data_IF_578291252560
#
_entry.id   IF_578291252560
#
_cell.length_a   1.000
_cell.length_b   1.000
_cell.length_c   1.000
_cell.angle_alpha   90.00
_cell.angle_beta   90.00
_cell.angle_gamma   90.00
#
_symmetry.space_group_name_H-M   'P 1'
#
loop_
_entity.id
_entity.type
_entity.pdbx_description
1 polymer ?
#
# COMPACT_ATOMS: atom_id res chain seq x y z
N UNK A 1 -14.88 -39.67 -28.21
CA UNK A 1 -15.41 -38.31 -27.61
C UNK A 1 -16.03 -37.42 -28.47
N UNK A 2 -17.32 -37.84 -28.40
CA UNK A 2 -18.22 -36.99 -28.86
C UNK A 2 -17.96 -35.14 -28.24
N UNK A 3 -17.30 -34.47 -29.35
CA UNK A 3 -17.48 -33.20 -28.94
C UNK A 3 -18.34 -32.68 -29.42
N UNK A 4 -19.16 -31.76 -28.88
CA UNK A 4 -20.03 -31.31 -29.28
C UNK A 4 -19.94 -30.10 -31.05
N UNK A 5 -20.83 -30.07 -31.93
CA UNK A 5 -20.27 -30.19 -33.18
C UNK A 5 -19.84 -28.41 -33.34
N UNK A 6 -20.42 -27.70 -32.23
CA UNK A 6 -20.19 -26.23 -32.40
C UNK A 6 -18.86 -25.79 -31.92
N UNK A 7 -18.29 -26.52 -31.09
CA UNK A 7 -16.97 -26.52 -30.42
C UNK A 7 -15.98 -27.35 -31.32
N UNK A 8 -16.13 -28.26 -32.35
CA UNK A 8 -15.33 -28.35 -33.49
C UNK A 8 -15.28 -27.42 -34.52
N UNK A 9 -16.50 -26.97 -34.95
CA UNK A 9 -16.26 -25.92 -35.68
C UNK A 9 -15.79 -24.52 -35.33
N UNK A 10 -16.24 -24.32 -33.76
CA UNK A 10 -15.04 -23.32 -32.96
C UNK A 10 -13.80 -23.29 -33.24
N UNK A 11 -12.99 -24.29 -33.17
CA UNK A 11 -11.67 -24.89 -33.00
C UNK A 11 -11.18 -25.00 -34.49
N UNK A 12 -12.31 -25.00 -35.63
CA UNK A 12 -11.70 -25.36 -36.91
C UNK A 12 -11.66 -23.59 -37.52
N UNK A 13 -12.12 -23.16 -37.43
CA UNK A 13 -12.53 -21.27 -37.45
C UNK A 13 -11.20 -20.78 -36.55
N UNK A 14 -10.54 -21.25 -35.50
CA UNK A 14 -9.89 -20.81 -34.85
C UNK A 14 -8.03 -21.51 -35.49
N UNK A 15 -8.23 -22.13 -36.28
CA UNK A 15 -6.94 -22.96 -36.78
C UNK A 15 -7.01 -22.87 -38.18
N UNK A 16 -8.07 -22.38 -39.10
CA UNK A 16 -8.36 -22.54 -40.20
C UNK A 16 -7.28 -21.47 -41.06
N UNK A 17 -6.16 -22.16 -41.60
CA UNK A 17 -5.14 -21.22 -42.26
C UNK A 17 -6.33 -20.62 -43.22
N UNK A 18 -7.38 -19.91 -43.42
CA UNK A 18 -8.21 -19.40 -44.24
C UNK A 18 -7.58 -18.70 -45.13
N UNK A 19 -8.29 -18.26 -46.41
CA UNK A 19 -7.59 -17.47 -47.69
C UNK A 19 -7.94 -15.72 -47.00
N UNK A 20 -8.46 -15.93 -45.79
CA UNK A 20 -9.29 -14.64 -45.41
C UNK A 20 -8.25 -13.68 -44.72
N UNK A 21 -7.30 -12.74 -45.04
CA UNK A 21 -6.68 -12.23 -44.10
C UNK A 21 -6.96 -11.39 -43.47
N UNK A 22 -8.44 -10.60 -43.34
CA UNK A 22 -8.99 -9.50 -42.77
C UNK A 22 -9.46 -10.38 -41.54
N UNK A 23 -10.06 -11.23 -41.96
CA UNK A 23 -10.67 -12.19 -40.09
C UNK A 23 -9.96 -12.72 -39.42
N UNK A 24 -8.33 -12.98 -39.96
CA UNK A 24 -7.37 -13.08 -39.10
C UNK A 24 -7.17 -12.06 -38.26
N UNK A 25 -6.36 -10.99 -39.32
CA UNK A 25 -6.44 -9.58 -38.55
C UNK A 25 -6.83 -9.16 -37.26
N UNK A 26 -8.87 -9.36 -37.86
CA UNK A 26 -9.26 -8.60 -36.71
C UNK A 26 -9.10 -9.78 -35.24
N UNK A 27 -9.26 -11.11 -35.88
CA UNK A 27 -8.92 -12.25 -34.59
C UNK A 27 -7.34 -11.87 -33.56
N UNK A 28 -6.56 -11.66 -34.58
CA UNK A 28 -5.25 -11.47 -33.66
C UNK A 28 -5.45 -9.85 -33.14
N UNK A 29 -5.71 -8.58 -33.33
CA UNK A 29 -6.21 -7.45 -32.62
C UNK A 29 -6.84 -7.86 -31.14
N UNK A 30 -8.10 -8.68 -31.42
CA UNK A 30 -8.95 -8.92 -30.18
C UNK A 30 -7.80 -9.71 -29.47
N UNK A 31 -7.57 -10.79 -29.66
CA UNK A 31 -6.18 -11.51 -28.34
C UNK A 31 -5.02 -10.80 -28.25
N UNK A 32 -4.62 -9.55 -29.30
CA UNK A 32 -3.36 -8.63 -28.59
C UNK A 32 -4.00 -7.53 -27.55
N UNK A 33 -5.15 -7.27 -28.01
CA UNK A 33 -6.28 -6.34 -26.85
C UNK A 33 -6.36 -6.80 -25.62
N UNK A 34 -6.35 -8.23 -25.70
CA UNK A 34 -7.21 -9.10 -23.95
C UNK A 34 -5.77 -9.56 -23.40
N UNK A 35 -4.52 -9.59 -24.14
CA UNK A 35 -2.87 -9.83 -23.90
C UNK A 35 -2.55 -8.23 -22.97
N UNK A 36 -2.81 -7.32 -23.69
CA UNK A 36 -2.14 -6.26 -22.94
C UNK A 36 -2.94 -5.07 -22.13
N UNK A 37 -4.05 -5.54 -21.82
CA UNK A 37 -4.74 -5.41 -20.73
C UNK A 37 -4.75 -6.52 -19.72
N UNK A 38 -4.64 -7.73 -20.08
CA UNK A 38 -4.33 -8.38 -18.91
C UNK A 38 -2.98 -8.48 -18.43
N UNK A 39 -2.14 -8.06 -19.18
CA UNK A 39 -0.41 -8.31 -18.78
C UNK A 39 -0.41 -6.90 -17.82
N UNK A 40 -1.45 -5.70 -18.19
CA UNK A 40 -0.80 -4.10 -18.08
C UNK A 40 -1.78 -4.11 -16.75
N UNK A 41 -2.68 -4.94 -16.24
CA UNK A 41 -3.09 -5.16 -15.08
C UNK A 41 -2.49 -5.86 -13.64
N UNK A 42 -1.85 -6.93 -14.36
CA UNK A 42 -0.89 -7.55 -13.42
C UNK A 42 0.15 -6.35 -12.87
N UNK A 43 0.60 -5.44 -14.13
CA UNK A 43 1.88 -4.73 -13.45
C UNK A 43 1.44 -4.15 -12.76
N UNK A 44 -0.01 -3.25 -12.96
CA UNK A 44 -0.23 -1.90 -12.23
C UNK A 44 -0.70 -2.37 -11.08
N UNK A 45 -1.16 -3.79 -11.01
CA UNK A 45 -1.61 -4.40 -9.31
C UNK A 45 -0.41 -4.88 -8.50
N UNK A 46 0.81 -5.09 -9.20
CA UNK A 46 2.15 -5.47 -8.82
C UNK A 46 2.62 -4.60 -8.07
N UNK A 47 2.58 -3.27 -9.12
CA UNK A 47 3.45 -2.17 -8.43
C UNK A 47 2.79 -1.33 -7.08
N UNK A 48 1.52 -1.38 -7.61
CA UNK A 48 0.69 -0.80 -6.32
C UNK A 48 0.75 -1.45 -5.15
N UNK A 49 0.96 -2.55 -5.53
CA UNK A 49 0.99 -3.48 -4.06
C UNK A 49 2.27 -3.10 -3.00
N UNK A 50 3.34 -3.54 -4.29
CA UNK A 50 4.92 -3.14 -3.77
C UNK A 50 4.87 -1.89 -2.96
N UNK A 51 4.72 -0.57 -3.84
CA UNK A 51 5.19 0.80 -3.35
C UNK A 51 3.55 1.25 -2.21
N UNK A 52 2.39 0.51 -1.75
CA UNK A 52 1.64 -0.20 -0.60
C UNK A 52 2.54 -0.54 1.00
N UNK A 53 2.79 -1.60 0.30
CA UNK A 53 3.85 -2.18 1.41
C UNK A 53 4.91 -1.44 1.73
N UNK A 54 6.01 -0.94 0.68
CA UNK A 54 7.12 -0.36 0.70
C UNK A 54 7.04 1.09 1.96
N UNK A 55 5.77 2.20 1.13
CA UNK A 55 5.18 3.37 2.15
C UNK A 55 5.00 2.67 3.81
N UNK A 56 4.02 1.31 3.54
CA UNK A 56 3.70 0.86 5.41
C UNK A 56 4.35 0.87 6.37
N UNK A 57 5.70 -0.03 5.31
CA UNK A 57 6.85 -0.28 5.87
C UNK A 57 7.62 0.56 6.71
N UNK A 58 8.50 1.81 5.11
CA UNK A 58 9.11 2.71 5.72
C UNK A 58 8.34 3.86 6.89
N UNK A 59 6.95 3.94 6.83
CA UNK A 59 6.28 4.60 7.71
C UNK A 59 6.21 4.12 9.30
N UNK A 60 5.84 2.55 8.79
CA UNK A 60 4.81 2.29 10.60
C UNK A 60 6.67 1.77 11.05
N UNK A 61 7.53 1.42 10.54
CA UNK A 61 8.65 1.18 10.97
C UNK A 61 9.62 2.22 11.70
N UNK A 62 9.22 3.31 11.37
CA UNK A 62 9.86 4.60 12.17
C UNK A 62 9.18 5.23 13.19
N UNK A 63 7.98 5.07 13.43
CA UNK A 63 7.04 5.32 14.85
C UNK A 63 6.33 4.07 15.43
N UNK A 64 6.05 4.21 17.19
CA UNK A 64 5.29 3.15 17.49
C UNK A 64 3.85 3.20 17.08
N UNK A 65 3.56 1.88 17.43
CA UNK A 65 1.78 1.65 16.59
C UNK A 65 0.99 2.37 17.52
N UNK A 66 1.29 1.99 18.72
CA UNK A 66 0.53 3.04 19.46
C UNK A 66 0.73 3.25 21.26
N UNK A 67 0.40 4.14 21.70
CA UNK A 67 0.72 4.82 23.00
C UNK A 67 -0.19 4.38 23.75
N UNK A 68 0.03 3.96 24.79
CA UNK A 68 -1.30 3.60 25.66
C UNK A 68 -0.77 4.52 27.11
N UNK A 69 -1.87 5.36 27.71
CA UNK A 69 -1.61 6.26 29.02
C UNK A 69 -2.71 5.87 29.99
N UNK A 70 -2.60 6.40 31.33
CA UNK A 70 -3.35 6.71 32.00
C UNK A 70 -3.21 7.77 32.57
N UNK A 71 -4.66 8.58 32.81
CA UNK A 71 -4.78 9.84 33.78
C UNK A 71 -3.68 9.88 35.14
N UNK A 72 -3.13 8.62 35.51
CA UNK A 72 -2.19 8.69 36.60
C UNK A 72 -1.02 8.16 35.80
N UNK A 73 0.37 7.92 36.54
CA UNK A 73 1.16 7.81 36.27
C UNK A 73 1.31 6.52 36.41
N UNK A 74 2.34 5.22 35.66
CA UNK A 74 1.77 4.21 36.10
C UNK A 74 2.96 3.55 36.36
N UNK A 75 2.73 2.55 37.44
CA UNK A 75 4.25 1.82 37.67
C UNK A 75 4.70 0.79 36.42
N UNK A 76 6.10 0.78 36.26
CA UNK A 76 6.69 0.33 35.06
C UNK A 76 6.28 -1.13 34.80
N UNK A 77 6.16 -1.69 36.11
CA UNK A 77 6.16 -3.43 36.41
C UNK A 77 4.78 -3.96 35.84
N UNK A 78 3.96 -2.83 36.09
CA UNK A 78 2.69 -3.56 36.02
C UNK A 78 1.72 -4.02 34.67
N UNK A 79 2.13 -2.97 33.46
CA UNK A 79 1.95 -3.14 32.00
C UNK A 79 2.77 -4.48 31.65
N UNK A 80 3.64 -5.05 31.69
CA UNK A 80 4.42 -5.52 30.95
C UNK A 80 3.50 -7.37 31.19
N UNK A 81 2.89 -7.63 32.54
CA UNK A 81 2.29 -8.64 33.17
C UNK A 81 1.32 -9.30 32.09
N UNK A 82 0.57 -8.48 31.41
CA UNK A 82 -0.70 -8.74 30.24
C UNK A 82 -0.78 -8.38 29.33
N UNK A 83 0.25 -7.98 28.76
CA UNK A 83 0.76 -7.96 27.11
C UNK A 83 -0.11 -8.49 26.02
N UNK A 84 -0.83 -8.39 25.31
CA UNK A 84 -1.58 -9.34 24.05
C UNK A 84 -0.44 -9.92 23.37
N UNK A 85 -0.66 -11.18 22.62
CA UNK A 85 0.33 -11.51 22.14
C UNK A 85 0.78 -10.98 20.34
N UNK A 86 -0.45 -10.15 20.58
CA UNK A 86 0.29 -9.59 18.88
C UNK A 86 1.16 -8.09 19.41
N UNK A 87 1.56 -8.14 20.13
CA UNK A 87 2.14 -7.10 21.20
C UNK A 87 3.59 -7.54 20.98
N UNK A 88 4.54 -7.06 19.87
CA UNK A 88 5.59 -7.19 19.92
C UNK A 88 7.05 -7.04 20.86
N UNK A 89 6.33 -5.74 21.33
CA UNK A 89 7.32 -4.74 21.98
C UNK A 89 6.88 -3.54 22.80
N UNK A 90 6.82 -3.41 24.39
CA UNK A 90 6.22 -2.32 24.97
C UNK A 90 7.30 -1.64 25.77
N UNK A 91 7.13 -0.44 25.66
CA UNK A 91 8.31 0.35 26.56
C UNK A 91 7.83 1.28 26.89
N UNK A 92 7.83 1.53 28.48
CA UNK A 92 7.18 3.01 28.91
C UNK A 92 7.81 4.30 28.28
N UNK A 93 6.92 5.16 28.54
CA UNK A 93 7.45 6.86 28.06
C UNK A 93 7.21 7.71 28.93
N UNK A 94 7.65 8.94 28.98
CA UNK A 94 7.24 9.90 29.65
C UNK A 94 7.44 11.04 28.46
N UNK A 95 7.01 11.60 27.52
CA UNK A 95 6.95 12.50 26.55
C UNK A 95 5.68 13.56 26.53
N UNK A 96 6.20 14.78 26.70
CA UNK A 96 5.48 15.68 26.50
C UNK A 96 5.87 17.19 25.65
N UNK A 97 4.73 17.74 25.27
CA UNK A 97 5.09 19.10 24.00
C UNK A 97 5.96 19.65 25.05
N UNK A 98 7.04 20.62 24.14
CA UNK A 98 8.30 21.42 25.30
C UNK A 98 8.50 22.72 24.19
N UNK A 99 8.89 23.61 24.51
CA UNK A 99 9.49 24.80 23.73
C UNK A 99 11.15 24.92 24.11
N UNK A 100 11.66 24.82 22.83
CA UNK A 100 13.38 24.65 23.29
C UNK A 100 13.43 26.11 22.93
N UNK A 101 14.44 26.93 23.67
CA UNK A 101 14.24 27.88 23.85
C UNK A 101 16.48 27.95 23.66
N UNK A 102 16.93 28.62 22.99
CA UNK A 102 18.77 29.13 23.04
C UNK A 102 18.36 30.33 23.32
N UNK A 103 20.43 30.73 23.13
CA UNK A 103 20.11 32.19 23.29
C UNK A 103 19.71 32.86 21.63
N UNK A 104 20.27 31.67 20.36
CA UNK A 104 20.27 32.00 18.85
C UNK A 104 18.60 32.05 18.19
N UNK A 105 17.69 30.70 19.45
CA UNK A 105 16.33 30.40 18.68
C UNK A 105 15.66 30.00 18.97
N UNK A 106 13.95 29.92 19.31
CA UNK A 106 12.91 29.12 19.62
C UNK A 106 12.36 28.50 18.54
N UNK A 107 12.03 26.98 19.19
CA UNK A 107 11.46 26.20 18.38
C UNK A 107 10.13 25.20 18.86
N UNK A 108 9.14 25.35 18.92
CA UNK A 108 8.52 24.41 19.49
C UNK A 108 8.61 22.54 18.83
N UNK A 109 8.24 21.37 20.38
CA UNK A 109 9.16 20.48 19.32
C UNK A 109 8.32 19.31 20.98
N UNK A 110 8.75 17.72 20.51
CA UNK A 110 8.25 17.39 21.92
C UNK A 110 9.78 16.59 22.16
N UNK A 111 9.72 16.60 23.87
CA UNK A 111 10.44 15.60 24.31
C UNK A 111 10.27 13.90 24.65
N UNK A 112 10.80 13.08 24.03
CA UNK A 112 10.64 12.10 24.71
C UNK A 112 11.62 10.83 26.03
N UNK A 113 11.35 10.95 26.79
CA UNK A 113 12.05 10.09 27.55
C UNK A 113 12.21 8.49 27.41
N UNK A 114 13.54 7.61 27.39
CA UNK A 114 13.94 6.56 26.86
C UNK A 114 14.71 5.89 27.80
N UNK A 115 14.40 4.66 28.10
CA UNK A 115 15.35 3.88 29.13
C UNK A 115 16.44 3.20 28.28
N UNK A 116 16.53 3.53 27.24
CA UNK A 116 17.43 2.95 25.97
C UNK A 116 17.57 3.00 24.72
N UNK A 117 18.48 3.11 23.63
CA UNK A 117 18.17 3.39 22.63
C UNK A 117 17.59 2.59 21.52
N UNK A 118 17.44 1.48 22.07
CA UNK A 118 16.62 0.55 21.31
C UNK A 118 14.82 0.99 21.40
N UNK A 119 14.15 1.29 22.48
CA UNK A 119 13.22 1.87 23.02
C UNK A 119 12.40 2.67 21.82
N UNK A 120 13.84 3.42 20.94
CA UNK A 120 13.06 4.15 20.06
C UNK A 120 13.66 4.08 18.45
N UNK A 121 12.87 3.81 17.18
CA UNK A 121 13.55 3.16 15.72
C UNK A 121 14.50 3.89 15.13
N UNK A 122 14.31 5.69 15.72
CA UNK A 122 15.04 6.73 15.54
C UNK A 122 16.71 7.01 16.16
N UNK A 123 16.53 6.41 16.97
CA UNK A 123 18.04 6.43 17.93
C UNK A 123 18.37 5.38 18.27
N UNK A 124 17.76 3.87 17.34
CA UNK A 124 18.17 2.82 17.55
C UNK A 124 19.55 2.40 16.76
N UNK A 125 19.91 3.12 15.66
CA UNK A 125 21.11 3.30 15.84
C UNK A 125 22.29 3.36 16.41
N UNK A 126 22.08 4.40 17.90
CA UNK A 126 23.01 4.62 18.77
C UNK A 126 23.53 2.96 19.42
N UNK A 127 24.87 3.08 19.60
CA UNK A 127 25.41 2.02 20.67
C UNK A 127 25.16 2.09 22.12
N UNK A 128 24.35 0.65 22.27
CA UNK A 128 23.17 0.42 23.39
C UNK A 128 23.90 0.62 24.29
N UNK A 129 25.63 0.30 24.76
CA UNK A 129 26.16 0.06 25.58
C UNK A 129 26.83 1.29 26.28
N UNK A 130 26.71 2.20 25.27
CA UNK A 130 26.79 4.18 25.59
C UNK A 130 25.58 4.92 26.17
N UNK A 131 24.44 4.59 26.30
CA UNK A 131 23.24 4.69 26.85
C UNK A 131 23.13 5.37 28.16
N UNK A 132 24.75 5.14 29.00
CA UNK A 132 24.48 5.58 30.40
C UNK A 132 25.85 6.72 30.20
N UNK A 133 26.43 6.39 29.12
CA UNK A 133 27.38 7.75 29.29
C UNK A 133 26.43 9.06 28.25
N UNK A 134 26.05 9.22 27.32
CA UNK A 134 25.42 9.62 26.58
C UNK A 134 23.86 10.48 27.03
N UNK A 135 23.12 9.48 27.90
CA UNK A 135 22.15 10.11 28.42
C UNK A 135 21.70 9.66 30.01
N UNK A 136 22.97 9.78 31.05
CA UNK A 136 22.73 9.07 32.24
C UNK A 136 22.01 10.37 32.95
N UNK A 137 21.30 9.40 34.00
CA UNK A 137 19.91 9.62 34.98
C UNK A 137 20.70 11.10 35.76
N UNK A 138 20.06 11.86 35.74
CA UNK A 138 19.79 12.89 36.96
C UNK A 138 21.30 13.76 36.06
N UNK A 139 21.79 14.01 34.45
CA UNK A 139 22.31 15.02 34.20
C UNK A 139 21.67 16.05 33.32
N UNK A 140 20.56 15.49 33.27
CA UNK A 140 19.25 16.43 32.25
C UNK A 140 20.27 16.47 30.86
N UNK A 141 20.74 15.33 30.14
CA UNK A 141 21.08 15.50 28.73
C UNK A 141 20.24 15.76 27.58
N UNK A 142 20.69 15.49 26.57
CA UNK A 142 19.44 15.50 25.62
C UNK A 142 20.01 15.20 24.14
N UNK A 143 19.34 14.21 23.33
CA UNK A 143 19.80 14.04 21.76
C UNK A 143 18.66 14.40 21.27
N UNK A 144 19.23 15.21 20.20
CA UNK A 144 18.45 16.18 19.45
C UNK A 144 18.46 15.67 17.64
N UNK A 145 17.20 16.04 17.05
CA UNK A 145 17.49 15.94 15.70
C UNK A 145 18.65 16.92 14.68
N UNK A 146 19.16 16.72 14.32
CA UNK A 146 20.07 17.27 12.94
C UNK A 146 19.26 18.72 12.66
N UNK A 147 18.19 18.44 11.90
CA UNK A 147 17.34 20.09 11.88
C UNK A 147 16.89 20.84 13.04
N UNK A 148 16.62 20.08 14.06
CA UNK A 148 16.15 20.54 15.24
C UNK A 148 17.70 22.01 15.52
N UNK A 149 18.69 21.12 15.50
CA UNK A 149 19.97 21.64 16.34
C UNK A 149 20.57 22.64 15.28
N UNK A 150 20.22 22.72 14.06
CA UNK A 150 20.61 23.72 12.72
C UNK A 150 19.30 24.69 13.33
N UNK A 151 17.99 24.52 13.85
CA UNK A 151 17.20 25.41 13.55
C UNK A 151 17.40 26.24 15.05
N UNK A 152 17.86 25.74 16.08
CA UNK A 152 18.38 26.22 17.26
C UNK A 152 19.57 26.44 17.16
N UNK A 153 20.61 26.33 16.28
CA UNK A 153 21.83 27.03 16.52
C UNK A 153 23.06 26.40 17.24
N UNK A 154 22.66 25.10 17.60
CA UNK A 154 23.33 24.30 18.81
C UNK A 154 23.83 23.50 18.33
N UNK A 155 25.23 22.81 19.24
CA UNK A 155 26.33 21.76 18.96
C UNK A 155 26.45 21.24 20.00
N UNK A 156 26.91 20.05 19.93
CA UNK A 156 27.05 19.06 20.77
C UNK A 156 27.79 19.91 22.60
N UNK A 157 27.31 19.72 23.13
CA UNK A 157 27.72 20.45 24.45
C UNK A 157 27.07 22.17 24.85
N UNK A 158 26.08 22.51 24.17
CA UNK A 158 25.72 23.80 23.97
C UNK A 158 24.62 23.54 25.08
N UNK A 159 23.91 24.44 25.54
CA UNK A 159 22.43 24.27 26.44
C UNK A 159 21.70 24.68 25.66
N UNK A 160 20.25 23.76 26.04
CA UNK A 160 18.58 23.97 25.58
C UNK A 160 17.82 24.25 26.61
N UNK A 161 17.11 25.68 26.87
CA UNK A 161 16.04 25.38 27.97
C UNK A 161 14.93 24.56 27.40
N UNK A 162 14.08 23.24 27.83
CA UNK A 162 13.07 23.34 27.67
C UNK A 162 12.34 23.86 28.94
N UNK A 163 10.86 23.87 28.02
CA UNK A 163 9.71 24.85 28.72
C UNK A 163 8.79 23.74 28.20
N UNK A 164 7.78 23.39 29.39
CA UNK A 164 6.80 22.70 29.14
C UNK A 164 5.16 23.22 29.17
N UNK A 165 4.54 23.05 27.77
CA UNK A 165 3.64 23.96 27.75
C UNK A 165 2.07 23.75 28.32
N UNK A 166 2.26 22.05 28.53
CA UNK A 166 0.95 21.41 29.30
C UNK A 166 1.00 21.98 30.76
N UNK A 167 1.53 21.80 31.38
CA UNK A 167 1.98 22.12 33.05
C UNK A 167 2.48 23.04 33.72
N UNK A 168 1.89 24.04 33.77
CA UNK A 168 2.40 25.65 34.07
C UNK A 168 2.18 25.65 36.02
N UNK A 169 2.55 26.45 36.69
CA UNK A 169 2.96 26.76 37.76
C UNK A 169 2.61 27.81 38.29
N UNK A 170 1.13 28.19 38.96
CA UNK A 170 0.80 29.38 39.97
C UNK A 170 1.64 29.88 40.74
N UNK A 171 2.35 31.31 40.45
CA UNK A 171 2.72 31.48 41.49
C UNK A 171 1.98 33.38 41.66
N UNK A 172 2.62 34.08 42.46
CA UNK A 172 1.76 34.95 42.72
C UNK A 172 2.23 36.34 41.62
N UNK A 173 3.00 36.23 40.60
CA UNK A 173 2.86 36.97 39.73
C UNK A 173 2.64 36.04 38.39
N UNK A 174 1.27 35.16 38.19
CA UNK A 174 1.04 34.29 37.42
C UNK A 174 1.50 33.19 36.95
N UNK A 175 1.17 32.56 35.35
CA UNK A 175 1.31 30.85 35.05
C UNK A 175 2.60 31.08 34.95
N UNK A 176 3.60 30.22 35.57
CA UNK A 176 4.98 30.12 34.74
C UNK A 176 5.10 29.07 34.51
N UNK A 177 5.09 28.71 33.45
CA UNK A 177 5.46 27.40 32.75
C UNK A 177 6.94 26.63 33.55
N UNK A 178 6.71 25.28 33.45
CA UNK A 178 7.92 24.43 33.88
C UNK A 178 8.79 24.26 33.12
N UNK A 179 10.36 24.59 33.26
CA UNK A 179 11.25 25.13 32.83
C UNK A 179 12.66 24.41 33.53
N UNK A 180 13.34 23.45 32.86
CA UNK A 180 15.12 23.12 33.01
C UNK A 180 15.49 23.48 31.81
N UNK A 181 17.04 23.54 31.99
CA UNK A 181 18.16 23.63 31.62
C UNK A 181 18.63 21.98 30.98
N UNK A 182 18.90 21.69 29.71
CA UNK A 182 19.32 20.29 29.61
C UNK A 182 20.64 20.47 28.67
N UNK A 183 21.48 19.41 28.38
CA UNK A 183 22.81 20.16 27.85
C UNK A 183 22.85 18.96 26.42
N UNK A 184 23.00 19.48 25.36
CA UNK A 184 22.76 18.91 23.99
C UNK A 184 23.88 17.46 24.44
N UNK A 185 23.95 16.38 24.39
CA UNK A 185 25.01 15.19 24.23
C UNK A 185 25.05 14.32 23.22
N UNK A 186 24.50 14.34 22.34
CA UNK A 186 24.85 13.87 20.60
C UNK A 186 23.71 14.57 20.13
N UNK A 187 23.74 14.25 18.53
CA UNK A 187 22.69 14.56 17.56
C UNK A 187 22.57 13.55 16.82
N UNK A 188 21.31 12.88 16.59
CA UNK A 188 20.58 11.85 15.75
C UNK A 188 20.61 12.35 14.20
N UNK A 189 20.47 11.91 13.47
CA UNK A 189 20.33 12.00 11.91
C UNK A 189 19.09 11.79 11.51
N UNK A 190 18.11 11.93 10.49
CA UNK A 190 17.04 11.42 9.88
C UNK A 190 16.39 12.60 8.65
N UNK A 191 16.19 11.60 7.95
CA UNK A 191 15.47 12.14 6.75
C UNK A 191 14.36 12.87 7.21
N UNK A 192 13.40 12.21 7.72
CA UNK A 192 11.89 12.62 8.32
C UNK A 192 11.96 13.93 8.52
N UNK A 193 10.91 14.89 9.38
CA UNK A 193 10.23 15.31 9.47
C UNK A 193 10.48 15.50 11.12
N UNK A 194 10.54 14.19 12.30
CA UNK A 194 11.07 13.80 13.35
C UNK A 194 12.10 14.94 14.03
N UNK A 195 13.23 14.82 13.17
CA UNK A 195 14.35 15.17 13.41
C UNK A 195 14.65 17.13 13.40
N UNK A 196 13.54 17.66 13.00
CA UNK A 196 13.07 18.86 13.02
C UNK A 196 12.36 19.36 14.74
N UNK A 197 12.17 18.35 15.64
CA UNK A 197 10.61 18.89 16.45
C UNK A 197 11.19 17.89 17.85
N UNK A 198 11.61 16.15 17.36
CA UNK A 198 12.00 15.58 18.19
C UNK A 198 13.25 15.68 19.03
N UNK A 199 13.09 15.17 20.16
CA UNK A 199 14.75 15.24 21.09
C UNK A 199 14.22 13.91 22.18
N UNK A 200 15.39 13.52 22.51
CA UNK A 200 15.60 11.95 23.48
C UNK A 200 16.28 12.45 25.19
N UNK A 201 16.21 11.96 25.88
CA UNK A 201 16.15 12.36 26.80
C UNK A 201 15.97 10.52 27.86
N UNK A 202 16.86 10.90 29.35
CA UNK A 202 16.86 9.60 29.95
C UNK A 202 15.20 10.02 30.66
N UNK A 203 14.26 9.03 30.40
CA UNK A 203 13.18 8.66 31.00
C UNK A 203 13.18 8.98 32.50
N UNK A 204 14.05 9.36 33.30
CA UNK A 204 13.66 9.96 34.88
C UNK A 204 13.93 11.47 34.58
N UNK A 205 14.67 11.97 33.89
CA UNK A 205 15.04 13.38 33.93
C UNK A 205 13.94 14.19 33.24
N UNK A 206 13.07 13.56 32.44
CA UNK A 206 11.37 13.81 31.66
C UNK A 206 10.78 13.92 32.93
N UNK A 207 10.70 12.50 33.53
CA UNK A 207 9.60 12.23 34.55
C UNK A 207 9.88 13.70 35.40
N UNK A 208 11.18 13.63 36.39
CA UNK A 208 11.22 14.86 36.82
C UNK A 208 10.97 16.63 36.83
N UNK A 209 10.81 16.54 35.07
CA UNK A 209 10.50 17.78 34.49
C UNK A 209 8.88 18.17 34.44
N UNK A 210 8.07 16.66 34.08
CA UNK A 210 6.79 16.54 34.68
C UNK A 210 6.63 15.76 36.00
N UNK A 211 7.45 16.35 37.21
CA UNK A 211 6.79 15.42 38.24
C UNK A 211 6.26 14.28 38.56
N UNK A 212 6.74 13.45 37.79
CA UNK A 212 6.60 11.60 37.89
C UNK A 212 7.87 11.43 39.08
N UNK A 213 7.13 10.26 39.76
CA UNK A 213 7.98 9.36 40.57
C UNK A 213 9.27 8.38 39.84
N UNK A 214 10.13 8.50 39.91
CA UNK A 214 11.59 7.62 39.13
C UNK A 214 10.93 6.54 38.86
N UNK A 215 10.28 5.32 39.54
CA UNK A 215 9.66 4.13 38.97
C UNK A 215 8.22 4.63 37.95
N UNK A 216 7.74 5.64 37.87
CA UNK A 216 6.69 5.59 37.20
C UNK A 216 6.70 6.64 35.76
N UNK A 217 6.28 5.86 34.67
CA UNK A 217 5.59 6.23 33.60
C UNK A 217 4.47 6.88 33.51
N UNK A 218 4.30 7.97 32.38
CA UNK A 218 2.92 8.61 31.57
C UNK A 218 2.24 7.32 30.98
N UNK A 219 2.72 6.63 30.35
CA UNK A 219 2.34 5.66 29.40
C UNK A 219 3.70 4.62 28.60
N UNK A 220 2.75 3.91 28.08
CA UNK A 220 3.82 2.95 27.18
C UNK A 220 3.42 2.69 25.64
N UNK A 221 4.88 2.99 25.00
CA UNK A 221 4.67 2.80 23.31
C UNK A 221 4.64 1.16 23.13
N UNK A 222 3.68 0.62 22.23
CA UNK A 222 3.37 -0.22 22.02
C UNK A 222 3.75 -0.06 20.21
N UNK A 223 4.62 -1.31 19.96
CA UNK A 223 4.99 -2.58 18.85
C UNK A 223 4.00 -3.24 18.83
N UNK A 224 3.65 -3.72 17.67
CA UNK A 224 2.86 -4.59 17.22
C UNK A 224 3.66 -5.03 16.38
N UNK A 225 3.38 -6.70 15.97
CA UNK A 225 3.86 -7.47 15.21
C UNK A 225 3.20 -6.99 13.46
N UNK A 226 1.96 -6.77 13.58
CA UNK A 226 0.89 -6.13 12.61
C UNK A 226 0.49 -4.14 13.01
N UNK A 227 1.06 -3.22 12.51
CA UNK A 227 0.46 -2.34 13.09
C UNK A 227 -1.28 -1.91 12.86
N UNK A 228 -2.05 -2.62 11.90
CA UNK A 228 -3.25 -2.57 11.60
C UNK A 228 -3.89 -3.18 12.79
N UNK A 229 -3.16 -4.17 13.43
CA UNK A 229 -4.53 -4.78 15.06
C UNK A 229 -4.10 -3.92 15.77
N UNK A 230 -4.37 -2.80 15.54
CA UNK A 230 -4.35 -1.33 16.45
C UNK A 230 -5.95 -1.48 17.09
N UNK A 231 -6.96 -2.08 16.40
CA UNK A 231 -8.45 -1.79 16.31
C UNK A 231 -8.72 -3.07 17.33
N UNK A 232 -8.23 -3.98 17.21
CA UNK A 232 -8.08 -4.60 18.62
C UNK A 232 -7.56 -4.60 19.93
N UNK A 233 -6.40 -3.04 20.15
CA UNK A 233 -5.89 -2.91 21.61
C UNK A 233 -7.00 -2.26 22.56
N UNK A 234 -8.60 -1.73 22.18
CA UNK A 234 -9.43 -1.38 22.90
C UNK A 234 -9.86 -2.25 23.96
N UNK A 235 -9.81 -3.43 23.36
CA UNK A 235 -10.84 -4.55 23.96
C UNK A 235 -10.11 -5.15 25.18
N UNK A 236 -8.58 -4.98 25.07
CA UNK A 236 -7.05 -5.38 26.26
C UNK A 236 -6.95 -4.02 27.19
N UNK A 237 -7.03 -2.70 26.49
CA UNK A 237 -7.06 -1.65 27.90
C UNK A 237 -8.23 -0.85 27.67
N UNK A 238 -9.31 -1.53 28.09
CA UNK A 238 -10.52 -0.69 28.16
C UNK A 238 -10.91 0.54 29.06
N UNK A 239 -9.51 0.58 30.09
CA UNK A 239 -9.87 2.16 30.59
C UNK A 239 -8.70 3.03 30.62
N UNK A 240 -7.82 2.29 29.65
CA UNK A 240 -6.82 3.66 29.04
C UNK A 240 -7.23 4.45 27.68
N UNK A 241 -6.53 5.29 27.97
CA UNK A 241 -6.09 6.59 27.04
C UNK A 241 -5.36 5.45 25.61
N UNK A 242 -6.24 5.17 24.06
CA UNK A 242 -4.90 4.89 23.39
C UNK A 242 -4.69 5.92 22.32
N UNK A 243 -3.62 6.56 22.03
CA UNK A 243 -3.12 6.76 20.90
C UNK A 243 -2.69 6.11 20.25
N UNK A 244 -3.15 6.08 19.05
CA UNK A 244 -2.35 5.36 18.14
C UNK A 244 -1.60 5.72 16.63
N UNK A 245 -1.27 5.57 15.73
CA UNK A 245 0.04 6.25 14.40
C UNK A 245 -1.58 6.82 13.64
N UNK A 246 -2.87 6.51 13.45
CA UNK A 246 -3.65 6.98 12.94
C UNK A 246 -3.72 8.87 13.39
N UNK A 247 -3.45 9.13 14.37
CA UNK A 247 -3.33 10.49 14.74
C UNK A 247 -2.11 11.12 14.13
N UNK A 248 -1.19 10.70 13.94
CA UNK A 248 -0.23 11.42 13.62
C UNK A 248 0.08 11.36 11.56
N UNK A 249 -0.42 9.90 11.61
CA UNK A 249 -0.08 9.59 10.28
C UNK A 249 -1.35 9.22 9.28
N UNK A 250 -2.55 9.78 10.01
CA UNK A 250 -3.32 9.16 9.16
C UNK A 250 -3.93 9.81 8.11
N UNK A 251 -3.56 10.96 7.99
CA UNK A 251 -4.02 12.09 6.51
C UNK A 251 -2.91 11.17 5.66
N UNK A 252 -1.31 10.68 5.62
CA UNK A 252 -0.73 10.21 5.09
C UNK A 252 -1.89 8.47 4.16
N UNK A 253 -2.03 8.10 5.01
CA UNK A 253 -2.91 7.24 4.74
C UNK A 253 -4.07 7.00 3.98
N UNK A 254 -5.21 8.17 4.51
CA UNK A 254 -5.72 8.69 3.74
C UNK A 254 -5.41 9.11 2.35
N UNK A 255 -3.91 9.78 1.87
CA UNK A 255 -3.67 9.93 0.51
C UNK A 255 -3.59 8.77 0.06
N UNK A 256 -2.85 7.77 0.57
CA UNK A 256 -2.70 6.47 0.02
C UNK A 256 -4.22 6.09 -0.69
N UNK A 257 -4.82 6.06 0.52
CA UNK A 257 -5.93 5.21 0.09
C UNK A 257 -6.60 6.04 -1.34
N UNK A 258 -6.84 7.27 -1.12
CA UNK A 258 -7.30 7.98 -2.37
C UNK A 258 -6.76 7.70 -3.80
N UNK A 259 -5.27 7.44 -3.70
CA UNK A 259 -4.09 7.12 -4.56
C UNK A 259 -5.02 5.96 -5.42
N UNK A 260 -5.14 4.45 -4.53
CA UNK A 260 -5.59 3.31 -4.89
C UNK A 260 -7.08 3.27 -5.44
N UNK A 261 -8.00 4.23 -4.61
CA UNK A 261 -9.44 4.46 -5.63
C UNK A 261 -9.08 5.18 -7.31
N UNK A 262 -8.01 5.99 -7.43
CA UNK A 262 -7.92 6.39 -8.77
C UNK A 262 -7.72 5.61 -9.62
N UNK A 263 -6.46 4.60 -8.46
CA UNK A 263 -6.00 3.61 -9.87
C UNK A 263 -6.85 2.79 -9.98
N UNK A 264 -7.79 1.99 -9.27
CA UNK A 264 -8.95 1.09 -9.29
C UNK A 264 -9.97 1.79 -10.54
N UNK A 265 -10.36 3.31 -10.60
CA UNK A 265 -11.08 4.01 -11.92
C UNK A 265 -10.04 4.10 -13.20
N UNK A 266 -8.36 3.81 -12.69
CA UNK A 266 -7.86 3.72 -14.31
C UNK A 266 -8.24 2.48 -15.20
N UNK A 267 -7.81 1.21 -13.68
CA UNK A 267 -7.87 0.20 -14.00
C UNK A 267 -9.32 -0.02 -14.51
N UNK A 268 -10.71 0.24 -14.12
CA UNK A 268 -11.96 0.33 -14.56
C UNK A 268 -12.13 0.42 -16.43
N UNK A 269 -10.87 1.68 -16.18
CA UNK A 269 -11.08 1.89 -17.82
C UNK A 269 -10.65 1.12 -18.69
N UNK A 270 -8.96 0.52 -18.55
CA UNK A 270 -8.74 -0.07 -19.17
C UNK A 270 -9.77 -1.62 -19.56
N UNK A 271 -10.30 -2.05 -18.45
CA UNK A 271 -11.34 -3.36 -18.65
C UNK A 271 -12.39 -2.62 -19.73
N UNK A 272 -13.49 -1.42 -19.66
CA UNK A 272 -13.79 -1.06 -20.56
C UNK A 272 -13.56 -1.55 -21.99
N UNK A 273 -12.25 -0.72 -21.80
CA UNK A 273 -11.32 -0.84 -23.68
C UNK A 273 -11.31 -2.18 -24.01
N UNK A 274 -10.69 -2.73 -22.83
CA UNK A 274 -10.80 -4.90 -23.49
C UNK A 274 -12.00 -5.35 -23.86
N UNK A 275 -12.79 -4.95 -23.13
CA UNK A 275 -14.66 -4.97 -23.52
C UNK A 275 -15.17 -4.88 -24.91
N UNK A 276 -14.69 -3.75 -24.65
CA UNK A 276 -15.13 -2.29 -26.30
C UNK A 276 -14.34 -3.36 -27.36
N UNK A 277 -13.11 -3.78 -27.55
CA UNK A 277 -12.28 -4.75 -28.20
C UNK A 277 -12.55 -6.13 -28.61
N UNK A 278 -13.15 -6.93 -27.62
CA UNK A 278 -13.37 -8.01 -27.88
C UNK A 278 -14.88 -7.90 -28.42
N UNK A 279 -15.73 -6.96 -28.38
CA UNK A 279 -17.25 -6.86 -28.76
C UNK A 279 -17.14 -6.77 -30.39
N UNK A 280 -16.47 -5.67 -30.56
CA UNK A 280 -15.99 -4.82 -31.81
C UNK A 280 -15.26 -5.59 -32.72
N UNK A 281 -14.37 -6.39 -32.40
CA UNK A 281 -13.79 -7.71 -33.15
C UNK A 281 -14.81 -8.94 -33.69
N UNK A 282 -15.34 -9.27 -32.53
CA UNK A 282 -16.28 -10.68 -32.40
C UNK A 282 -17.34 -10.12 -33.63
N UNK A 283 -17.83 -9.24 -33.43
CA UNK A 283 -19.24 -8.14 -34.70
C UNK A 283 -18.55 -8.16 -35.58
N UNK A 284 -17.25 -7.46 -35.61
CA UNK A 284 -16.84 -7.86 -37.50
C UNK A 284 -16.35 -8.99 -37.89
N UNK A 285 -16.14 -10.57 -37.02
CA UNK A 285 -16.13 -11.38 -37.35
C UNK A 285 -17.56 -12.20 -37.96
N UNK A 286 -18.42 -11.75 -36.97
CA UNK A 286 -19.38 -12.00 -37.14
C UNK A 286 -19.99 -11.47 -38.82
N UNK A 287 -20.26 -10.54 -39.37
CA UNK A 287 -20.57 -9.62 -40.18
C UNK A 287 -19.38 -10.70 -41.80
N UNK A 288 -18.41 -10.62 -41.46
CA UNK A 288 -17.37 -11.39 -42.40
C UNK A 288 -18.30 -12.95 -42.40
N UNK A 289 -18.22 -13.77 -41.51
CA UNK A 289 -19.04 -14.98 -41.81
C UNK A 289 -20.29 -15.00 -41.67
N UNK A 290 -21.19 -14.25 -42.40
CA UNK A 290 -22.41 -14.06 -42.42
C UNK A 290 -23.05 -15.17 -42.99
N UNK A 291 -22.38 -15.08 -44.52
CA UNK A 291 -22.21 -16.34 -45.51
C UNK A 291 -21.88 -17.54 -45.14
N UNK A 292 -21.75 -17.86 -44.77
CA UNK A 292 -20.82 -19.51 -43.81
C UNK A 292 -21.86 -20.00 -43.35
N UNK A 293 -22.22 -19.03 -42.21
CA UNK A 293 -23.44 -19.02 -41.18
C UNK A 293 -24.32 -19.12 -41.77
N UNK A 294 -25.30 -18.92 -43.31
CA UNK A 294 -26.44 -19.40 -43.60
C UNK A 294 -26.06 -20.59 -44.49
N UNK A 295 -25.00 -20.56 -44.80
CA UNK A 295 -24.74 -22.38 -45.70
C UNK A 295 -25.21 -23.47 -44.32
N UNK A 296 -24.48 -23.26 -43.08
CA UNK A 296 -24.31 -24.01 -42.07
C UNK A 296 -25.34 -24.12 -41.82
N UNK A 297 -26.60 -22.76 -41.64
CA UNK A 297 -27.54 -22.87 -41.34
C UNK A 297 -29.15 -23.69 -41.88
N UNK A 298 -28.47 -24.10 -43.39
CA UNK A 298 -29.30 -24.38 -44.62
C UNK A 298 -28.78 -25.86 -44.59
N UNK A 299 -27.66 -26.63 -44.17
CA UNK A 299 -27.23 -27.91 -43.46
C UNK A 299 -27.80 -28.59 -42.86
N UNK A 300 -28.72 -27.42 -41.54
CA UNK A 300 -28.99 -28.13 -40.68
C UNK A 300 -29.10 -27.33 -38.89
N UNK A 301 -27.69 -26.96 -39.07
CA UNK A 301 -27.62 -25.91 -37.86
C UNK A 301 -28.38 -25.10 -37.16
N UNK A 302 -28.93 -25.50 -35.90
CA UNK A 302 -29.55 -24.57 -35.07
C UNK A 302 -29.02 -23.32 -35.12
N UNK A 303 -30.29 -22.37 -34.75
CA UNK A 303 -29.54 -20.91 -33.84
C UNK A 303 -28.76 -20.85 -32.51
N UNK A 304 -29.12 -22.26 -31.37
CA UNK A 304 -28.78 -22.12 -30.37
C UNK A 304 -27.02 -22.89 -30.94
N UNK A 305 -26.61 -23.78 -31.81
CA UNK A 305 -25.85 -24.25 -31.96
C UNK A 305 -24.49 -23.09 -32.98
N UNK A 306 -25.68 -22.07 -33.48
CA UNK A 306 -24.55 -21.33 -34.06
C UNK A 306 -24.10 -20.19 -32.66
N UNK A 307 -24.90 -20.02 -32.22
CA UNK A 307 -24.98 -19.43 -31.01
C UNK A 307 -23.33 -19.47 -29.82
N UNK A 308 -23.60 -20.97 -30.11
CA UNK A 308 -22.48 -21.75 -29.11
C UNK A 308 -21.34 -21.68 -30.04
N UNK A 309 -21.13 -22.03 -31.02
CA UNK A 309 -20.07 -21.85 -31.68
C UNK A 309 -19.38 -20.67 -31.59
N UNK A 310 -19.87 -18.90 -31.44
CA UNK A 310 -19.24 -17.90 -31.34
C UNK A 310 -19.08 -17.75 -29.96
N UNK A 311 -19.56 -18.34 -28.73
CA UNK A 311 -19.45 -18.38 -27.63
C UNK A 311 -17.57 -18.99 -27.28
N UNK A 312 -18.00 -20.01 -28.00
CA UNK A 312 -16.51 -21.11 -27.97
C UNK A 312 -15.71 -20.00 -28.38
N UNK A 313 -15.64 -19.65 -29.46
CA UNK A 313 -14.44 -18.87 -30.33
C UNK A 313 -14.00 -17.87 -29.37
N UNK A 314 -14.84 -16.92 -28.78
CA UNK A 314 -14.65 -16.08 -27.91
C UNK A 314 -14.26 -16.03 -26.27
N UNK A 315 -14.39 -17.32 -26.01
CA UNK A 315 -13.81 -18.29 -25.13
C UNK A 315 -12.38 -18.44 -25.10
N UNK A 316 -12.32 -18.94 -25.99
CA UNK A 316 -10.91 -19.45 -27.29
C UNK A 316 -9.79 -18.37 -26.93
N UNK A 317 -10.41 -17.37 -27.97
CA UNK A 317 -9.88 -16.31 -27.90
C UNK A 317 -9.38 -15.45 -26.71
N UNK A 318 -10.03 -15.68 -25.68
CA UNK A 318 -10.07 -15.17 -24.69
C UNK A 318 -9.13 -15.87 -23.37
N UNK A 319 -9.19 -17.12 -23.24
CA UNK A 319 -8.58 -17.57 -22.42
C UNK A 319 -7.00 -17.85 -23.29
N UNK A 320 -6.66 -17.87 -24.27
CA UNK A 320 -5.50 -17.85 -25.29
C UNK A 320 -5.06 -16.77 -24.67
N UNK A 321 -5.34 -15.29 -24.97
CA UNK A 321 -5.30 -13.86 -24.68
C UNK A 321 -4.89 -13.54 -23.28
N UNK A 322 -5.74 -14.42 -22.19
CA UNK A 322 -5.63 -14.26 -20.81
C UNK A 322 -4.38 -14.73 -20.41
N UNK A 323 -4.10 -16.08 -20.51
CA UNK A 323 -2.94 -16.63 -20.43
C UNK A 323 -1.50 -16.26 -21.09
N UNK A 324 -2.00 -15.82 -22.23
CA UNK A 324 -0.06 -15.46 -23.00
C UNK A 324 -0.23 -13.70 -21.85
N UNK A 325 -1.26 -12.93 -21.79
CA UNK A 325 -0.56 -11.91 -20.75
C UNK A 325 -0.42 -11.94 -19.48
N UNK A 326 -1.01 -13.29 -18.75
CA UNK A 326 -0.60 -13.42 -17.38
C UNK A 326 1.00 -13.87 -17.39
N UNK A 327 1.10 -14.66 -18.49
CA UNK A 327 2.60 -15.17 -18.09
C UNK A 327 3.74 -13.96 -18.43
N UNK A 328 3.20 -12.69 -19.87
CA UNK A 328 3.91 -11.82 -20.11
C UNK A 328 3.97 -10.61 -18.95
N UNK A 329 2.97 -10.61 -18.37
CA UNK A 329 2.85 -9.85 -17.24
C UNK A 329 3.55 -10.30 -16.10
N UNK A 330 3.74 -11.14 -15.90
CA UNK A 330 4.45 -11.78 -14.69
C UNK A 330 6.00 -12.11 -15.52
N UNK A 331 6.30 -12.49 -16.01
CA UNK A 331 7.41 -12.14 -16.58
C UNK A 331 7.87 -10.72 -16.75
N UNK A 332 7.39 -9.39 -17.39
CA UNK A 332 7.67 -8.11 -17.06
C UNK A 332 7.94 -7.29 -16.01
N UNK A 333 6.62 -7.96 -14.83
CA UNK A 333 6.87 -7.50 -13.03
C UNK A 333 8.26 -8.08 -12.63
N UNK A 334 8.62 -9.16 -13.05
CA UNK A 334 9.74 -9.62 -12.23
C UNK A 334 11.00 -9.25 -12.84
N UNK A 335 10.95 -8.41 -13.89
CA UNK A 335 12.15 -7.75 -14.41
C UNK A 335 11.53 -6.17 -14.67
N UNK A 336 11.12 -5.80 -13.55
CA UNK A 336 10.37 -4.18 -13.82
C UNK A 336 11.47 -3.55 -13.21
N UNK A 337 12.23 -4.13 -12.45
CA UNK A 337 13.56 -2.97 -11.77
C UNK A 337 14.38 -2.92 -12.68
N UNK A 338 14.85 -3.93 -13.11
CA UNK A 338 16.03 -3.79 -14.25
C UNK A 338 15.65 -3.23 -15.15
N UNK A 339 14.02 -3.43 -16.10
CA UNK A 339 13.88 -2.50 -16.83
C UNK A 339 13.84 -0.84 -16.78
N UNK A 340 13.00 -0.96 -15.46
CA UNK A 340 13.50 0.52 -15.22
C UNK A 340 14.88 1.52 -14.82
N UNK A 341 15.63 0.92 -14.48
CA UNK A 341 17.37 1.58 -14.51
C UNK A 341 17.74 0.82 -15.76
N UNK A 342 17.44 0.89 -16.30
CA UNK A 342 17.79 0.51 -17.94
C UNK A 342 17.86 2.07 -18.80
N UNK A 343 16.12 2.15 -18.61
CA UNK A 343 15.76 3.48 -18.89
C UNK A 343 16.18 4.62 -17.70
N UNK A 344 16.23 4.63 -16.85
CA UNK A 344 16.55 5.87 -15.91
C UNK A 344 17.90 5.58 -14.96
N UNK A 345 18.76 5.59 -15.38
CA UNK A 345 20.13 5.26 -14.64
C UNK A 345 20.17 5.78 -13.25
N UNK A 346 19.37 6.51 -12.93
CA UNK A 346 19.51 7.34 -11.79
C UNK A 346 18.53 6.66 -10.83
N UNK A 347 17.82 5.72 -10.76
CA UNK A 347 17.78 4.40 -10.28
C UNK A 347 16.49 4.99 -9.03
N UNK A 348 15.04 5.07 -10.08
CA UNK A 348 13.88 4.85 -9.30
C UNK A 348 13.89 3.16 -8.90
N UNK A 349 13.79 3.22 -7.58
CA UNK A 349 13.06 2.00 -6.96
C UNK A 349 12.23 1.95 -6.79
N UNK A 350 11.17 0.45 -7.67
CA UNK A 350 10.02 0.29 -7.58
C UNK A 350 9.88 -0.89 -6.87
N UNK A 351 9.44 -0.75 -5.96
CA UNK A 351 9.11 -2.14 -4.97
C UNK A 351 7.69 -2.85 -6.12
N UNK A 352 7.71 -3.91 -6.25
CA UNK A 352 6.90 -4.96 -6.85
C UNK A 352 6.58 -5.98 -5.76
N UNK A 353 5.32 -6.41 -5.88
CA UNK A 353 4.68 -7.27 -4.78
C UNK A 353 3.55 -8.32 -5.50
N UNK A 354 3.71 -9.44 -5.97
CA UNK A 354 2.85 -10.40 -6.45
C UNK A 354 2.17 -11.48 -6.13
N UNK A 355 0.87 -10.87 -5.79
CA UNK A 355 -0.02 -11.77 -5.10
C UNK A 355 -0.48 -12.66 -5.65
N UNK A 356 -0.57 -13.84 -5.41
CA UNK A 356 -0.96 -15.18 -6.41
C UNK A 356 -2.41 -15.27 -6.49
N UNK A 357 -3.13 -14.99 -5.22
CA UNK A 357 -4.44 -14.87 -5.31
C UNK A 357 -5.02 -13.64 -6.20
N UNK A 358 -4.26 -12.21 -6.14
CA UNK A 358 -5.19 -11.40 -7.38
C UNK A 358 -4.65 -12.22 -8.48
N UNK A 359 -3.71 -12.62 -9.04
CA UNK A 359 -3.38 -13.48 -10.06
C UNK A 359 -4.45 -13.89 -10.51
N UNK A 360 -5.03 -14.72 -10.10
CA UNK A 360 -5.75 -15.86 -9.95
C UNK A 360 -7.46 -15.21 -10.17
N UNK A 361 -7.31 -14.29 -9.28
CA UNK A 361 -8.67 -13.36 -9.53
C UNK A 361 -8.89 -12.33 -10.32
N UNK A 362 -7.57 -11.70 -11.37
CA UNK A 362 -7.41 -11.18 -12.87
C UNK A 362 -7.56 -12.30 -13.54
N UNK A 363 -7.14 -13.65 -13.86
CA UNK A 363 -7.29 -14.51 -14.46
C UNK A 363 -8.60 -14.53 -14.60
N UNK A 364 -9.44 -15.27 -13.57
CA UNK A 364 -10.66 -15.79 -13.40
C UNK A 364 -11.73 -14.37 -13.91
N UNK A 365 -11.61 -13.22 -13.63
CA UNK A 365 -12.63 -12.02 -13.76
C UNK A 365 -11.87 -12.23 -15.36
N UNK A 366 -11.16 -11.71 -16.05
CA UNK A 366 -10.71 -11.58 -17.79
C UNK A 366 -11.39 -12.87 -18.58
N UNK A 367 -11.43 -14.36 -17.92
CA UNK A 367 -12.59 -15.16 -18.80
C UNK A 367 -13.74 -14.71 -18.54
N UNK A 368 -14.31 -14.53 -17.25
CA UNK A 368 -15.59 -14.13 -16.87
C UNK A 368 -15.90 -12.94 -18.12
N UNK A 369 -15.12 -11.47 -18.24
CA UNK A 369 -15.60 -10.27 -19.62
C UNK A 369 -15.59 -11.19 -20.50
N UNK A 370 -14.85 -12.18 -20.86
CA UNK A 370 -14.79 -12.77 -22.55
C UNK A 370 -15.75 -13.34 -22.26
N UNK A 371 -16.25 -14.03 -21.88
CA UNK A 371 -17.29 -14.94 -21.66
C UNK A 371 -18.50 -13.75 -21.83
N UNK A 372 -18.81 -12.70 -21.24
CA UNK A 372 -19.94 -11.62 -21.16
C UNK A 372 -20.14 -11.48 -22.44
N UNK A 373 -18.92 -10.69 -22.79
CA UNK A 373 -18.80 -9.94 -24.04
C UNK A 373 -18.83 -10.31 -25.19
N UNK A 374 -18.79 -11.66 -25.39
CA UNK A 374 -19.42 -12.68 -26.61
C UNK A 374 -20.65 -13.03 -26.88
N UNK A 375 -21.62 -12.80 -25.58
CA UNK A 375 -22.59 -13.18 -25.70
C UNK A 375 -23.17 -12.12 -26.40
N UNK A 376 -23.47 -11.04 -27.20
CA UNK A 376 -23.85 -9.56 -27.67
C UNK A 376 -23.80 -10.47 -28.98
N UNK A 377 -22.15 -10.19 -29.48
CA UNK A 377 -21.79 -10.95 -30.92
C UNK A 377 -22.69 -12.31 -31.24
N UNK A 378 -22.39 -12.96 -30.31
CA UNK A 378 -23.17 -14.53 -30.91
C UNK A 378 -24.52 -14.39 -30.86
N UNK A 379 -25.28 -13.65 -30.06
CA UNK A 379 -26.71 -13.09 -29.97
C UNK A 379 -27.08 -12.86 -31.41
N UNK A 380 -26.32 -12.06 -31.93
CA UNK A 380 -26.38 -11.19 -33.38
C UNK A 380 -26.22 -12.21 -34.44
N UNK A 381 -25.13 -13.26 -34.40
CA UNK A 381 -24.94 -14.27 -35.44
C UNK A 381 -26.28 -15.14 -35.28
N UNK A 382 -26.85 -15.60 -34.21
CA UNK A 382 -27.99 -16.60 -34.34
C UNK A 382 -29.16 -15.66 -34.99
N UNK A 383 -29.41 -14.46 -35.47
CA UNK A 383 -30.49 -13.83 -36.31
C UNK A 383 -29.95 -13.91 -37.41
N UNK A 384 -28.91 -13.94 -37.98
CA UNK A 384 -29.05 -13.86 -39.70
C UNK A 384 -29.73 -14.90 -40.15
N UNK A 385 -30.61 -14.43 -41.29
CA UNK A 385 -31.68 -15.19 -42.10
C UNK A 385 -30.59 -15.63 -43.24
N UNK A 386 -31.04 -17.18 -43.35
CA UNK A 386 -30.27 -17.58 -44.70
C UNK A 386 -30.35 -17.30 -45.88
N UNK A 387 -31.70 -16.53 -46.33
CA UNK A 387 -32.31 -16.30 -47.61
C UNK A 387 -31.93 -15.04 -47.84
N UNK A 388 -31.83 -14.20 -46.94
CA UNK A 388 -31.23 -13.02 -46.68
C UNK A 388 -29.80 -12.83 -47.15
N UNK A 389 -28.74 -13.20 -46.84
CA UNK A 389 -27.84 -13.39 -46.93
C UNK A 389 -27.30 -13.99 -47.48
N UNK A 390 -27.53 -15.37 -48.21
CA UNK A 390 -27.59 -15.73 -49.47
C UNK A 390 -28.01 -15.02 -51.17
N UNK A 391 -28.89 -14.18 -50.86
CA UNK A 391 -29.16 -13.24 -51.79
C UNK A 391 -28.18 -12.14 -52.31
N UNK A 392 -27.43 -11.57 -51.48
CA UNK A 392 -26.75 -10.75 -51.63
C UNK A 392 -25.07 -10.75 -52.13
N UNK A 393 -24.75 -12.20 -52.40
CA UNK A 393 -23.69 -12.67 -52.53
C UNK A 393 -23.86 -12.68 -54.34
#
# INVERSE_FOLDING_TARGET
MNFPISLYIALRYWRAKSADRFGRLVTNLASLGIVLGVMALIIVLSVMNGLEGYQKQQVLSSIPHAIVSEEQPISTEKILENLPHFVQKAVPINTTNVIYQTTKGVSAGQVIGIQSFSDDPLVESFDQTKFNEILPTGEFKLVIGDQLAQKLGVNIGDKIRLMITENSQYTPFGRVPMQRLFTVSDIYYDYGEASGYEAFANITDIGRLMRIQPQQAQGYRLFLNDPFQITELPQHFPTQKITDWRVQKGEFFQAVRMEKNMMGLLISLIIVVAISNIVTSLSLMVVDKQGEIAILQTQGLTKSQVRSVFIYQGLLVGFVGTLLGAILGVLVTLNLTDIVSAVNPQGVFLPTELSFVQMIFVIGFSLLLSLLSTLYPAYRAAKVEPAAALRYE
#
